data_IF_410724053950
#
_entry.id   IF_410724053950
#
_cell.length_a   1.000
_cell.length_b   1.000
_cell.length_c   1.000
_cell.angle_alpha   90.00
_cell.angle_beta   90.00
_cell.angle_gamma   90.00
#
_symmetry.space_group_name_H-M   'P 1'
#
loop_
_entity.id
_entity.type
_entity.pdbx_description
1 polymer ?
#
# COMPACT_ATOMS: atom_id res chain seq x y z
N UNK A 1 -1.44 5.28 19.04
CA UNK A 1 -0.77 5.08 17.88
C UNK A 1 -0.79 6.02 16.79
N UNK A 2 0.32 6.60 16.49
CA UNK A 2 0.39 7.49 15.35
C UNK A 2 1.02 6.60 14.87
N UNK A 3 0.64 6.52 13.47
CA UNK A 3 1.31 5.85 12.21
C UNK A 3 1.93 6.51 11.22
N UNK A 4 3.70 6.87 11.03
CA UNK A 4 4.30 7.26 10.42
C UNK A 4 4.79 6.59 9.38
N UNK A 5 5.24 7.17 8.63
CA UNK A 5 5.58 7.21 6.92
C UNK A 5 6.34 7.89 6.06
N UNK A 6 7.20 7.34 5.17
CA UNK A 6 7.99 8.38 4.23
C UNK A 6 7.69 7.85 3.01
N UNK A 7 7.46 9.56 2.30
CA UNK A 7 6.85 9.14 1.11
C UNK A 7 7.75 10.12 0.25
N UNK A 8 8.49 10.17 -1.14
CA UNK A 8 8.89 11.30 -1.79
C UNK A 8 10.32 11.42 -0.65
N UNK A 9 10.54 10.85 -0.12
CA UNK A 9 11.93 11.23 1.03
C UNK A 9 11.27 12.38 2.16
N UNK A 10 10.62 12.61 2.46
CA UNK A 10 9.55 13.57 3.47
C UNK A 10 8.97 12.21 4.44
N UNK A 11 8.39 12.80 5.54
CA UNK A 11 8.01 12.20 6.87
C UNK A 11 6.82 12.39 7.07
N UNK A 12 5.69 11.48 7.17
CA UNK A 12 4.74 11.89 7.40
C UNK A 12 3.76 11.13 8.55
N UNK A 13 2.93 11.74 9.67
CA UNK A 13 2.26 11.19 10.54
C UNK A 13 1.25 11.25 10.63
N UNK A 14 0.57 9.98 10.59
CA UNK A 14 -1.11 9.69 10.44
C UNK A 14 -1.66 9.76 11.88
N UNK A 15 -2.51 10.86 12.12
CA UNK A 15 -3.36 10.58 13.19
C UNK A 15 -4.22 9.99 13.38
N UNK A 16 -5.78 10.21 14.39
CA UNK A 16 -6.55 9.18 14.55
C UNK A 16 -7.91 9.90 14.13
N UNK A 17 -8.84 9.24 13.16
CA UNK A 17 -10.30 9.95 12.77
C UNK A 17 -10.87 9.58 14.39
N UNK A 18 -12.10 10.84 14.69
CA UNK A 18 -13.14 10.08 15.37
C UNK A 18 -13.85 8.60 14.83
N UNK A 19 -14.49 8.45 15.69
CA UNK A 19 -15.58 7.79 15.97
C UNK A 19 -16.52 7.66 14.57
N UNK A 20 -17.02 9.35 14.51
CA UNK A 20 -18.00 9.59 13.31
C UNK A 20 -17.82 9.78 12.04
N UNK A 21 -16.48 10.35 12.49
CA UNK A 21 -15.60 10.53 11.23
C UNK A 21 -15.23 9.39 10.44
N UNK A 22 -14.76 7.94 11.27
CA UNK A 22 -14.46 6.92 10.76
C UNK A 22 -15.74 6.33 10.35
N UNK A 23 -17.23 6.44 10.72
CA UNK A 23 -19.05 5.76 10.44
C UNK A 23 -18.95 6.36 9.04
N UNK A 24 -18.44 7.94 8.92
CA UNK A 24 -18.86 8.30 7.45
C UNK A 24 -18.03 8.02 6.47
N UNK A 25 -16.64 7.99 6.68
CA UNK A 25 -16.24 7.90 6.07
C UNK A 25 -15.96 6.33 5.30
N UNK A 26 -16.57 5.04 6.63
CA UNK A 26 -16.94 4.02 6.22
C UNK A 26 -17.75 3.69 4.83
N UNK A 27 -19.07 4.43 5.29
CA UNK A 27 -20.16 4.59 4.60
C UNK A 27 -20.02 4.72 3.30
N UNK A 28 -19.31 5.84 3.21
CA UNK A 28 -18.67 6.19 1.87
C UNK A 28 -18.04 5.32 1.10
N UNK A 29 -16.96 4.79 1.10
CA UNK A 29 -16.20 3.86 0.91
C UNK A 29 -16.54 2.30 1.08
N UNK A 30 -17.53 2.05 1.66
CA UNK A 30 -18.47 0.76 1.46
C UNK A 30 -19.20 0.13 -0.49
N UNK A 31 -19.78 1.70 -0.60
CA UNK A 31 -20.28 0.70 -2.46
C UNK A 31 -19.01 -0.02 -3.21
N UNK A 32 -17.88 1.01 -2.99
CA UNK A 32 -16.68 -0.11 -3.99
C UNK A 32 -15.60 -0.82 -2.83
N UNK A 33 -15.91 -1.10 -1.65
CA UNK A 33 -15.33 -2.42 -1.15
C UNK A 33 -15.58 -3.29 -1.71
N UNK A 34 -17.17 -4.14 -2.22
CA UNK A 34 -17.12 -5.28 -3.04
C UNK A 34 -16.42 -5.66 -4.28
N UNK A 35 -16.23 -4.47 -4.64
CA UNK A 35 -15.56 -4.36 -6.33
C UNK A 35 -13.74 -4.68 -5.84
N UNK A 36 -13.31 -3.88 -4.83
CA UNK A 36 -12.18 -4.29 -4.21
C UNK A 36 -11.63 -5.21 -4.05
N UNK A 37 -12.49 -6.48 -3.09
CA UNK A 37 -12.24 -7.85 -3.05
C UNK A 37 -11.02 -8.70 -3.25
N UNK A 38 -11.74 -8.89 -4.50
CA UNK A 38 -10.01 -9.48 -5.56
C UNK A 38 -8.79 -9.14 -5.52
N UNK A 39 -8.93 -7.78 -5.70
CA UNK A 39 -7.62 -7.21 -5.94
C UNK A 39 -6.98 -6.81 -4.18
N UNK A 40 -7.64 -6.87 -3.33
CA UNK A 40 -7.15 -6.71 -2.09
C UNK A 40 -6.53 -8.16 -1.46
N UNK A 41 -7.38 -9.07 -2.02
CA UNK A 41 -7.21 -10.58 -1.81
C UNK A 41 -5.84 -11.12 -2.44
N UNK A 42 -5.89 -10.14 -3.61
CA UNK A 42 -4.28 -10.51 -4.99
C UNK A 42 -3.74 -10.16 -4.15
N UNK A 43 -3.72 -8.73 -3.75
CA UNK A 43 -2.51 -7.94 -2.88
C UNK A 43 -2.31 -8.58 -1.56
N UNK A 44 -3.03 -9.10 -0.87
CA UNK A 44 -2.50 -9.68 0.53
C UNK A 44 -1.40 -10.54 0.01
N UNK A 45 -2.47 -11.60 -0.92
CA UNK A 45 -1.56 -12.89 -1.18
C UNK A 45 -0.16 -12.54 -2.13
N UNK A 46 -0.09 -11.41 -2.71
CA UNK A 46 1.33 -11.12 -3.11
C UNK A 46 2.38 -10.59 -2.13
N UNK A 47 1.63 -9.90 -1.11
CA UNK A 47 2.13 -9.51 -0.31
C UNK A 47 3.32 -10.20 0.70
N UNK A 48 2.40 -11.59 1.41
CA UNK A 48 2.67 -13.03 1.90
C UNK A 48 3.83 -13.62 0.77
N UNK A 49 3.51 -13.38 -0.15
CA UNK A 49 4.70 -14.24 -1.23
C UNK A 49 6.16 -13.66 -1.18
N UNK A 50 5.78 -12.23 -1.31
CA UNK A 50 6.88 -11.81 -1.54
C UNK A 50 7.97 -11.47 0.38
N UNK A 51 6.65 -11.58 1.34
CA UNK A 51 7.28 -11.41 2.55
C UNK A 51 8.26 -13.27 3.10
N UNK A 52 7.54 -14.54 2.15
CA UNK A 52 7.79 -15.69 2.17
C UNK A 52 9.02 -15.45 1.11
N UNK A 53 9.37 -15.20 0.20
CA UNK A 53 10.33 -14.67 -0.67
C UNK A 53 12.02 -14.26 0.06
N UNK A 54 11.08 -13.27 0.96
CA UNK A 54 12.82 -12.79 1.73
C UNK A 54 12.76 -13.59 2.52
N UNK A 55 12.24 -14.05 3.14
CA UNK A 55 12.07 -15.32 4.32
C UNK A 55 12.92 -16.49 4.16
N UNK A 56 12.43 -16.85 2.72
CA UNK A 56 13.48 -18.28 1.61
C UNK A 56 15.06 -17.83 1.53
N UNK A 57 14.63 -16.03 0.88
CA UNK A 57 16.25 -15.81 0.40
C UNK A 57 17.28 -15.76 1.85
N UNK A 58 16.61 -15.46 2.75
CA UNK A 58 17.60 -15.29 3.92
C UNK A 58 17.67 -16.57 5.00
N UNK A 59 17.01 -17.71 4.06
CA UNK A 59 17.09 -19.14 4.57
C UNK A 59 17.90 -19.26 3.76
N UNK A 60 17.69 -19.55 2.51
CA UNK A 60 18.94 -19.99 1.62
C UNK A 60 20.83 -19.10 1.56
N UNK A 61 20.41 -17.68 2.03
CA UNK A 61 21.53 -17.32 1.95
C UNK A 61 22.65 -18.24 3.33
N UNK A 62 21.31 -17.92 4.56
CA UNK A 62 21.99 -18.78 6.01
C UNK A 62 22.38 -20.31 5.60
N UNK A 63 22.04 -20.93 4.47
CA UNK A 63 22.66 -22.29 4.16
C UNK A 63 23.46 -21.97 3.67
N UNK A 64 23.58 -20.94 2.42
CA UNK A 64 25.07 -21.14 1.37
C UNK A 64 26.30 -20.49 2.69
N UNK A 65 25.85 -19.49 3.23
CA UNK A 65 27.02 -18.93 4.55
C UNK A 65 27.46 -20.65 5.60
N UNK A 66 26.64 -21.70 5.79
CA UNK A 66 26.72 -22.76 6.18
C UNK A 66 27.59 -23.96 5.01
N UNK A 67 26.94 -23.61 3.72
CA UNK A 67 28.11 -24.47 2.77
C UNK A 67 29.19 -24.23 2.38
N UNK A 68 29.37 -22.88 2.35
CA UNK A 68 30.80 -22.27 2.25
C UNK A 68 31.49 -22.06 3.54
N UNK A 69 31.02 -22.69 4.86
CA UNK A 69 31.59 -22.47 6.25
C UNK A 69 32.17 -24.29 6.14
N UNK A 70 31.74 -25.27 5.16
CA UNK A 70 32.23 -26.42 4.84
C UNK A 70 32.75 -26.27 3.77
N UNK A 71 32.56 -25.68 2.99
CA UNK A 71 33.24 -25.54 1.51
C UNK A 71 34.68 -24.76 1.72
N UNK A 72 34.81 -24.21 2.85
CA UNK A 72 35.62 -23.48 3.32
C UNK A 72 36.93 -24.06 3.58
N UNK A 73 36.82 -25.83 4.24
CA UNK A 73 37.59 -26.46 3.90
C UNK A 73 37.98 -27.06 2.71
N UNK A 74 37.58 -26.56 1.62
CA UNK A 74 37.52 -27.40 0.04
C UNK A 74 38.22 -26.18 -1.01
N UNK A 75 37.68 -24.85 -0.85
CA UNK A 75 37.40 -23.78 -1.57
C UNK A 75 38.78 -22.84 -1.90
N UNK A 76 39.94 -23.46 -2.19
CA UNK A 76 40.92 -22.26 -2.41
C UNK A 76 41.19 -22.56 -3.81
N UNK A 77 40.14 -23.30 -4.56
CA UNK A 77 40.69 -24.00 -5.85
C UNK A 77 39.79 -23.58 -7.15
N UNK A 78 38.53 -21.96 -6.97
CA UNK A 78 37.49 -22.31 -7.88
C UNK A 78 37.37 -20.71 -8.28
N UNK A 79 37.85 -19.68 -7.40
CA UNK A 79 37.42 -18.17 -7.49
C UNK A 79 37.94 -17.57 -8.99
N UNK A 80 37.06 -18.25 -10.43
CA UNK A 80 37.35 -17.27 -11.65
C UNK A 80 36.40 -17.31 -12.16
N UNK A 81 34.81 -17.37 -12.27
CA UNK A 81 34.25 -16.73 -13.23
C UNK A 81 33.03 -15.85 -12.81
N UNK A 82 32.85 -15.05 -13.48
CA UNK A 82 31.39 -13.61 -13.63
C UNK A 82 30.62 -13.44 -12.84
N UNK A 83 31.43 -11.64 -13.14
CA UNK A 83 30.40 -10.69 -12.39
C UNK A 83 29.54 -10.31 -13.25
N UNK A 84 28.29 -10.54 -13.16
CA UNK A 84 27.16 -9.86 -13.82
C UNK A 84 26.20 -8.56 -13.07
N UNK A 85 26.61 -7.59 -14.27
CA UNK A 85 26.14 -6.16 -14.11
C UNK A 85 24.45 -6.62 -13.97
N UNK A 86 23.40 -5.40 -13.55
CA UNK A 86 22.44 -5.38 -13.69
C UNK A 86 21.33 -5.00 -14.53
N UNK A 87 20.50 -5.30 -14.97
CA UNK A 87 19.86 -4.73 -16.06
C UNK A 87 19.15 -3.67 -16.04
N UNK A 88 19.03 -2.76 -17.57
CA UNK A 88 18.86 -1.48 -17.81
C UNK A 88 17.24 -1.13 -17.07
N UNK A 89 16.84 0.12 -16.91
CA UNK A 89 15.63 0.53 -16.48
C UNK A 89 13.97 0.18 -17.10
N UNK A 90 14.61 0.13 -18.91
CA UNK A 90 13.88 0.00 -20.01
C UNK A 90 13.03 -1.30 -19.66
N UNK A 91 13.51 -2.43 -18.94
CA UNK A 91 12.88 -3.50 -19.29
C UNK A 91 11.95 -3.73 -18.21
N UNK A 92 12.18 -2.63 -17.00
CA UNK A 92 11.33 -2.53 -15.60
C UNK A 92 9.80 -1.82 -16.19
N UNK A 93 10.00 -0.49 -16.72
CA UNK A 93 9.13 0.04 -17.14
C UNK A 93 8.21 -1.23 -18.08
N UNK A 94 8.34 -1.80 -19.17
CA UNK A 94 7.84 -3.24 -19.82
C UNK A 94 7.39 -4.34 -19.14
N UNK A 95 8.27 -4.45 -17.67
CA UNK A 95 7.49 -6.24 -16.64
C UNK A 95 6.29 -5.01 -16.29
N UNK A 96 6.25 -3.91 -16.02
CA UNK A 96 5.19 -3.28 -14.99
C UNK A 96 4.03 -3.15 -16.15
N UNK A 97 4.17 -2.52 -17.33
CA UNK A 97 3.06 -2.42 -18.28
C UNK A 97 2.48 -3.79 -18.45
N UNK A 98 2.78 -4.73 -18.43
CA UNK A 98 2.87 -6.10 -18.78
C UNK A 98 2.08 -6.72 -17.41
N UNK A 99 2.42 -6.12 -16.18
CA UNK A 99 1.94 -6.63 -15.37
C UNK A 99 0.51 -6.10 -14.92
N UNK A 100 0.63 -4.46 -15.17
CA UNK A 100 -0.76 -3.76 -15.56
C UNK A 100 -1.73 -4.50 -16.42
N UNK A 101 -1.25 -5.09 -17.53
CA UNK A 101 -2.17 -5.44 -18.61
C UNK A 101 -2.69 -6.82 -18.15
N UNK A 102 -2.25 -7.57 -18.02
CA UNK A 102 -2.40 -8.80 -16.88
C UNK A 102 -3.45 -8.57 -15.71
N UNK A 103 -3.60 -7.40 -14.84
CA UNK A 103 -4.48 -7.35 -13.63
C UNK A 103 -5.45 -6.70 -14.34
N UNK A 104 -5.50 -5.95 -15.99
CA UNK A 104 -5.95 -4.74 -15.81
C UNK A 104 -7.63 -5.33 -15.80
N UNK A 105 -8.27 -6.63 -16.36
CA UNK A 105 -9.37 -7.11 -16.42
C UNK A 105 -10.33 -7.37 -15.07
N UNK A 106 -9.20 -7.19 -13.65
CA UNK A 106 -9.61 -7.15 -12.61
C UNK A 106 -9.90 -5.80 -11.95
N UNK A 107 -8.98 -5.24 -12.46
CA UNK A 107 -8.90 -3.88 -12.10
C UNK A 107 -10.19 -2.62 -12.69
N UNK A 108 -11.15 -3.77 -13.33
CA UNK A 108 -12.10 -2.92 -14.42
C UNK A 108 -13.47 -2.65 -13.14
N UNK A 109 -13.99 -3.72 -12.80
CA UNK A 109 -14.92 -3.45 -11.82
C UNK A 109 -14.36 -2.54 -10.76
N UNK A 110 -13.57 -2.36 -10.59
CA UNK A 110 -12.79 -1.28 -9.31
C UNK A 110 -12.64 0.34 -10.11
N UNK A 111 -12.19 0.58 -11.20
CA UNK A 111 -12.27 1.56 -11.72
C UNK A 111 -13.86 2.18 -12.63
N UNK A 112 -14.70 1.03 -12.49
CA UNK A 112 -16.27 1.62 -12.95
C UNK A 112 -16.89 1.54 -11.33
N UNK A 113 -16.81 1.07 -10.35
CA UNK A 113 -16.64 1.94 -8.77
C UNK A 113 -16.35 2.95 -8.62
N UNK A 114 -14.75 2.97 -9.08
CA UNK A 114 -14.19 4.95 -8.77
C UNK A 114 -15.35 5.85 -9.42
N UNK A 115 -15.23 5.03 -10.86
CA UNK A 115 -16.06 6.33 -11.90
C UNK A 115 -17.60 6.76 -11.46
N UNK A 116 -18.33 5.66 -10.35
CA UNK A 116 -19.81 5.38 -10.04
C UNK A 116 -19.44 6.40 -8.25
N UNK A 117 -18.51 6.74 -7.91
CA UNK A 117 -17.94 7.65 -6.63
C UNK A 117 -18.24 8.93 -6.48
N UNK A 118 -19.47 9.34 -6.31
CA UNK A 118 -19.70 10.92 -6.53
C UNK A 118 -18.85 11.70 -5.97
N UNK A 119 -18.19 13.11 -6.58
CA UNK A 119 -17.74 13.80 -6.09
C UNK A 119 -17.21 14.37 -4.54
N UNK A 120 -18.87 14.52 -4.11
CA UNK A 120 -19.20 15.19 -2.93
C UNK A 120 -18.81 14.09 -1.70
N UNK A 121 -18.58 12.39 -2.11
CA UNK A 121 -17.75 11.46 -1.61
C UNK A 121 -16.32 11.79 -1.65
N UNK A 122 -15.81 11.42 -2.36
CA UNK A 122 -14.71 11.55 -2.73
C UNK A 122 -14.05 12.68 -2.20
N UNK A 123 -14.87 14.20 -2.30
CA UNK A 123 -13.83 15.40 -1.61
C UNK A 123 -14.06 14.81 -0.14
N UNK A 124 -15.18 14.68 0.27
CA UNK A 124 -15.01 14.15 1.93
C UNK A 124 -14.31 13.23 2.64
N UNK A 125 -14.07 12.48 1.62
CA UNK A 125 -12.98 11.17 2.02
C UNK A 125 -11.87 11.51 2.12
N UNK A 126 -10.69 12.10 1.11
CA UNK A 126 -9.87 13.07 0.87
C UNK A 126 -9.84 14.40 2.59
N UNK A 127 -10.88 15.25 1.88
CA UNK A 127 -10.41 16.30 3.56
C UNK A 127 -10.46 15.88 4.55
N UNK A 128 -11.21 14.51 4.79
CA UNK A 128 -11.42 14.25 5.96
C UNK A 128 -9.99 13.46 6.62
N UNK A 129 -9.68 12.48 5.47
CA UNK A 129 -7.98 11.69 6.05
C UNK A 129 -7.15 12.87 6.13
N UNK A 130 -6.99 13.56 4.95
CA UNK A 130 -5.78 14.50 4.99
C UNK A 130 -5.65 15.59 5.83
N UNK A 131 -6.81 15.88 6.86
CA UNK A 131 -6.53 16.46 7.61
C UNK A 131 -6.58 15.90 9.01
N UNK A 132 -6.05 14.75 9.37
CA UNK A 132 -5.10 14.34 9.99
C UNK A 132 -4.12 13.77 9.96
N UNK A 133 -3.32 13.97 8.63
CA UNK A 133 -2.13 13.77 8.60
C UNK A 133 -1.44 15.13 8.84
N UNK A 134 0.13 14.76 9.45
CA UNK A 134 0.86 15.82 9.48
C UNK A 134 2.46 15.58 8.56
N UNK A 135 3.07 16.79 8.29
CA UNK A 135 4.16 16.45 7.40
C UNK A 135 4.94 16.96 8.65
N UNK A 136 6.29 16.60 8.94
CA UNK A 136 7.72 17.17 9.41
C UNK A 136 8.35 18.20 8.48
N UNK A 137 8.77 19.15 9.06
CA UNK A 137 9.52 20.21 8.46
C UNK A 137 10.42 20.87 8.90
N UNK A 138 11.37 19.98 9.99
CA UNK A 138 12.53 19.76 10.04
C UNK A 138 12.26 20.52 12.09
N UNK A 139 11.64 21.72 11.98
CA UNK A 139 11.44 22.36 13.16
C UNK A 139 10.09 21.81 14.40
N UNK A 140 9.13 21.29 13.34
CA UNK A 140 8.14 20.69 13.59
C UNK A 140 7.00 19.72 12.90
N UNK A 141 5.75 19.52 12.97
CA UNK A 141 5.22 18.95 12.49
C UNK A 141 3.57 19.98 12.38
N UNK A 142 3.53 19.92 10.95
CA UNK A 142 2.64 20.79 10.30
C UNK A 142 1.03 20.20 9.31
N UNK A 143 0.15 20.78 9.71
CA UNK A 143 -0.88 19.55 9.34
C UNK A 143 -1.12 20.11 7.33
N UNK A 144 -1.20 18.61 7.00
CA UNK A 144 -1.05 18.85 5.29
C UNK A 144 -2.42 18.93 4.56
N UNK A 145 -3.38 19.38 5.09
CA UNK A 145 -4.37 19.88 4.61
C UNK A 145 -5.37 20.85 5.28
N UNK A 146 -6.04 21.52 4.57
CA UNK A 146 -6.90 22.89 5.14
C UNK A 146 -8.14 22.29 4.81
N UNK A 147 -9.33 22.08 6.06
CA UNK A 147 -10.00 21.86 6.22
C UNK A 147 -11.44 22.97 5.41
N UNK A 148 -10.85 24.07 5.65
CA UNK A 148 -11.78 25.40 5.62
C UNK A 148 -11.54 25.70 3.83
N UNK A 149 -10.34 25.70 3.34
CA UNK A 149 -9.97 26.23 1.84
C UNK A 149 -9.87 24.82 1.28
N UNK A 150 -10.60 23.51 1.57
CA UNK A 150 -10.35 22.30 0.90
C UNK A 150 -8.78 21.81 -0.05
N UNK A 151 -8.49 22.46 0.44
CA UNK A 151 -6.96 22.25 -0.17
C UNK A 151 -5.12 21.37 0.42
N UNK A 152 -4.27 21.53 -0.08
CA UNK A 152 -3.34 21.18 0.49
C UNK A 152 -2.78 22.50 1.32
N UNK A 153 -2.15 22.03 2.46
CA UNK A 153 -1.04 23.70 2.48
C UNK A 153 0.37 23.46 2.08
N UNK A 154 0.74 22.53 1.34
CA UNK A 154 1.90 22.18 0.63
C UNK A 154 1.66 22.07 -1.00
N UNK A 155 2.37 23.25 -1.42
CA UNK A 155 2.01 23.14 -3.12
C UNK A 155 2.81 22.16 -3.71
N UNK A 156 3.74 21.19 -3.21
CA UNK A 156 4.66 19.92 -3.65
C UNK A 156 3.77 18.12 -3.37
N UNK A 157 2.31 18.93 -2.67
CA UNK A 157 2.07 17.73 -2.44
C UNK A 157 0.67 17.83 -3.44
N UNK A 158 1.36 16.64 -4.35
CA UNK A 158 0.46 16.41 -5.52
C UNK A 158 -0.63 15.06 -5.36
N UNK A 159 -1.37 14.73 -5.92
CA UNK A 159 -2.43 13.60 -6.38
C UNK A 159 -1.38 12.32 -5.54
N UNK A 160 -0.15 12.43 -6.46
CA UNK A 160 0.66 10.81 -6.18
C UNK A 160 0.79 10.79 -4.78
N UNK A 161 1.11 11.97 -3.89
CA UNK A 161 1.18 11.67 -2.41
C UNK A 161 0.22 12.01 -1.81
N UNK A 162 -1.25 12.79 -1.84
CA UNK A 162 -2.41 12.88 -1.12
C UNK A 162 -3.20 11.56 -1.47
N UNK A 163 -3.72 10.60 -2.82
CA UNK A 163 -3.81 9.01 -2.79
C UNK A 163 -3.51 8.03 -1.78
N UNK A 164 -1.47 8.24 -1.73
CA UNK A 164 -1.05 6.88 -0.88
C UNK A 164 -1.64 7.42 0.43
N UNK A 165 -1.73 9.03 0.93
CA UNK A 165 -1.82 9.06 2.27
C UNK A 165 -3.23 8.51 2.72
N UNK A 166 -4.12 9.51 2.06
CA UNK A 166 -5.56 8.56 2.09
C UNK A 166 -5.92 7.16 2.32
N UNK A 167 -5.48 6.28 1.16
CA UNK A 167 -5.43 4.98 1.30
C UNK A 167 -4.75 4.34 2.76
N UNK A 168 -3.82 5.16 3.56
CA UNK A 168 -2.89 4.81 4.59
C UNK A 168 -3.54 5.30 5.93
N UNK A 169 -4.19 6.14 5.73
CA UNK A 169 -5.03 6.40 6.89
C UNK A 169 -6.68 5.70 6.83
N UNK A 170 -7.15 5.71 5.82
CA UNK A 170 -7.69 4.20 5.85
C UNK A 170 -7.85 3.47 6.38
N UNK A 171 -6.71 2.54 5.78
CA UNK A 171 -6.25 0.90 6.51
C UNK A 171 -6.13 1.47 8.27
N UNK A 172 -4.99 2.39 8.37
CA UNK A 172 -4.86 2.57 9.89
C UNK A 172 -6.33 2.98 11.39
N UNK A 173 -7.37 3.79 10.59
CA UNK A 173 -8.35 4.15 11.29
C UNK A 173 -9.71 3.30 11.00
N UNK A 174 -9.36 2.04 9.56
CA UNK A 174 -10.70 1.77 9.47
C UNK A 174 -10.56 0.14 9.69
N UNK A 175 -9.31 -0.40 9.53
CA UNK A 175 -9.02 -1.36 9.63
C UNK A 175 -9.69 -2.34 10.31
N UNK A 176 -10.09 -2.63 11.51
CA UNK A 176 -10.56 -3.44 12.32
C UNK A 176 -12.24 -3.45 11.62
N UNK A 177 -12.88 -2.17 11.26
CA UNK A 177 -13.87 -2.65 10.47
C UNK A 177 -14.43 -3.40 9.11
N UNK A 178 -13.21 -2.72 8.34
CA UNK A 178 -13.08 -3.70 7.37
C UNK A 178 -12.54 -5.01 6.82
N UNK A 179 -12.14 -5.28 8.18
CA UNK A 179 -11.72 -6.73 8.56
C UNK A 179 -13.14 -7.83 9.01
N UNK A 180 -13.71 -6.86 9.92
CA UNK A 180 -15.12 -7.54 10.19
C UNK A 180 -16.38 -7.36 9.30
N UNK A 181 -15.91 -6.55 8.22
CA UNK A 181 -17.02 -6.63 7.20
C UNK A 181 -16.89 -7.51 6.27
N UNK A 182 -15.13 -7.57 6.13
CA UNK A 182 -14.74 -8.84 4.81
C UNK A 182 -15.15 -10.26 5.67
N UNK A 183 -14.90 -9.88 6.78
CA UNK A 183 -15.36 -11.86 7.29
C UNK A 183 -16.40 -12.17 7.67
N UNK A 184 -17.05 -11.23 7.77
CA UNK A 184 -18.85 -11.28 7.83
C UNK A 184 -19.56 -11.59 6.33
N UNK A 185 -19.10 -11.15 5.43
CA UNK A 185 -19.25 -11.55 3.63
C UNK A 185 -18.80 -12.75 3.62
N UNK A 186 -17.43 -13.52 4.10
CA UNK A 186 -17.17 -14.56 3.72
C UNK A 186 -18.25 -15.48 4.46
N UNK A 187 -18.78 -15.12 5.83
CA UNK A 187 -19.00 -16.28 6.53
C UNK A 187 -20.82 -16.30 6.35
N UNK A 188 -21.43 -15.92 5.35
CA UNK A 188 -22.30 -15.74 4.64
C UNK A 188 -22.52 -17.36 3.43
N UNK A 189 -22.99 -18.46 4.01
CA UNK A 189 -23.35 -19.62 3.12
C UNK A 189 -24.22 -19.19 1.94
N UNK A 190 -22.89 -19.51 0.95
CA UNK A 190 -23.86 -18.91 -0.39
C UNK A 190 -25.57 -19.61 -0.27
N UNK A 191 -26.33 -18.30 -0.58
CA UNK A 191 -27.83 -19.20 -1.00
C UNK A 191 -28.00 -19.52 -2.43
N UNK A 192 -28.52 -20.71 -2.28
CA UNK A 192 -28.46 -22.18 -2.82
C UNK A 192 -30.18 -21.94 -3.60
#
# INVERSE_FOLDING_TARGET
MTTELKLNGVRYAIGKLNAMQQFHVSRRIAPIIPSMIPVLMKFYAELEQTDVAREQERTNAALAALAERAEGAEAAAAAASATAAPAPAADRSRELLSMVDAIAPVLQPFADALAGLKDEDAEYVFGTCLSVVERWQGAGWAKVWNLAHKTSMFDDIGIDVMLPLVVRVVVANLGPFISGLLTSQASSPAAT
#
